data_IF_743113274817
#
_entry.id   IF_743113274817
#
_cell.length_a   1.000
_cell.length_b   1.000
_cell.length_c   1.000
_cell.angle_alpha   90.00
_cell.angle_beta   90.00
_cell.angle_gamma   90.00
#
_symmetry.space_group_name_H-M   'P 1'
#
loop_
_entity.id
_entity.type
_entity.pdbx_description
1 polymer ?
#
# COMPACT_ATOMS: atom_id res chain seq x y z
N UNK A 1 41.13 41.64 -60.65
CA UNK A 1 39.88 41.19 -60.50
C UNK A 1 40.41 40.14 -59.92
N UNK A 2 40.75 39.52 -58.48
CA UNK A 2 39.24 39.79 -57.53
C UNK A 2 38.54 39.37 -57.34
N UNK A 3 38.52 38.03 -56.93
CA UNK A 3 37.32 36.91 -56.04
C UNK A 3 38.23 36.15 -54.75
N UNK A 4 37.65 37.32 -53.67
CA UNK A 4 37.77 36.63 -52.19
C UNK A 4 36.94 35.60 -52.31
N UNK A 5 37.65 34.33 -51.29
CA UNK A 5 37.02 33.32 -50.46
C UNK A 5 37.37 33.27 -49.43
N UNK A 6 36.63 34.12 -48.56
CA UNK A 6 36.76 34.07 -46.82
C UNK A 6 36.18 32.69 -46.62
N UNK A 7 37.09 32.06 -45.01
CA UNK A 7 36.59 30.49 -44.61
C UNK A 7 37.29 30.94 -43.34
N UNK A 8 36.22 32.24 -43.02
CA UNK A 8 35.99 32.43 -41.27
C UNK A 8 36.21 31.05 -40.39
N UNK A 9 37.31 30.99 -39.90
CA UNK A 9 37.23 29.87 -38.60
C UNK A 9 35.90 30.12 -37.20
N UNK A 10 34.75 29.75 -37.47
CA UNK A 10 33.79 29.71 -36.76
C UNK A 10 34.33 28.34 -35.43
N UNK A 11 34.52 29.44 -34.18
CA UNK A 11 34.59 28.25 -33.20
C UNK A 11 33.18 28.23 -32.73
N UNK A 12 32.50 27.07 -32.75
CA UNK A 12 31.73 26.33 -31.97
C UNK A 12 32.30 26.35 -30.52
N UNK A 13 31.28 27.15 -29.98
CA UNK A 13 31.54 27.56 -28.17
C UNK A 13 30.73 26.04 -27.72
N UNK A 14 31.68 25.67 -27.35
CA UNK A 14 31.23 24.70 -26.21
C UNK A 14 29.92 25.08 -24.73
N UNK A 15 28.87 25.47 -25.64
CA UNK A 15 28.12 26.02 -24.83
C UNK A 15 26.56 24.39 -24.17
N UNK A 16 27.33 23.38 -23.47
CA UNK A 16 26.61 22.42 -22.92
C UNK A 16 26.78 22.94 -21.24
N UNK A 17 24.85 22.72 -21.08
CA UNK A 17 24.57 23.45 -19.68
C UNK A 17 25.53 22.53 -19.11
N UNK A 18 26.41 23.06 -18.01
CA UNK A 18 26.97 22.99 -17.13
C UNK A 18 25.84 22.10 -15.91
N UNK A 19 25.27 21.12 -16.18
CA UNK A 19 24.60 19.97 -15.01
C UNK A 19 25.74 20.27 -14.03
N UNK A 20 25.00 21.01 -13.19
CA UNK A 20 25.55 21.10 -11.70
C UNK A 20 25.48 20.01 -11.23
N UNK A 21 26.74 19.14 -11.10
CA UNK A 21 26.89 17.89 -10.05
C UNK A 21 25.94 18.22 -8.45
N UNK A 22 24.65 16.68 -8.95
CA UNK A 22 24.05 17.10 -8.17
C UNK A 22 24.21 16.82 -6.59
N UNK A 23 23.90 17.34 -5.61
CA UNK A 23 24.12 17.75 -4.23
C UNK A 23 24.09 16.40 -3.60
N UNK A 24 25.59 16.41 -3.02
CA UNK A 24 25.69 15.09 -1.89
C UNK A 24 24.39 14.08 -1.02
N UNK A 25 24.14 15.40 -0.88
CA UNK A 25 21.84 15.16 -0.35
C UNK A 25 20.79 15.18 -1.29
N UNK A 26 20.90 15.14 -2.48
CA UNK A 26 20.18 15.09 -3.61
C UNK A 26 19.62 13.94 -3.92
N UNK A 27 18.39 13.67 -3.80
CA UNK A 27 17.26 12.24 -3.97
C UNK A 27 17.61 12.10 -5.19
N UNK A 28 18.95 11.90 -6.25
CA UNK A 28 19.34 11.23 -7.08
C UNK A 28 20.81 10.54 -6.73
N UNK A 29 21.05 10.11 -5.92
CA UNK A 29 22.16 10.07 -4.89
C UNK A 29 21.71 9.31 -3.63
N UNK A 30 22.00 7.65 -3.92
CA UNK A 30 21.78 7.04 -2.61
C UNK A 30 21.39 7.45 -1.13
N UNK A 31 23.12 8.40 -0.27
CA UNK A 31 22.54 9.20 0.84
C UNK A 31 21.53 10.43 1.09
N UNK A 32 20.98 10.80 -0.12
CA UNK A 32 20.35 11.63 -0.03
C UNK A 32 18.40 11.22 -0.26
N UNK A 33 18.68 10.05 -0.84
CA UNK A 33 17.44 9.33 -1.02
C UNK A 33 17.22 8.17 -0.16
N UNK A 34 17.71 7.76 0.55
CA UNK A 34 17.32 7.61 1.80
C UNK A 34 17.13 8.14 3.08
N UNK A 35 17.75 9.00 3.37
CA UNK A 35 17.66 10.20 4.04
C UNK A 35 15.79 10.66 3.71
N UNK A 36 15.76 10.77 2.28
CA UNK A 36 14.39 11.02 2.09
C UNK A 36 13.41 10.00 2.16
N UNK A 37 13.51 8.60 2.25
CA UNK A 37 12.84 7.22 2.35
C UNK A 37 12.69 7.31 3.94
N UNK A 38 13.66 7.78 4.40
CA UNK A 38 13.45 7.60 6.29
C UNK A 38 12.82 8.76 6.93
N UNK A 39 13.05 10.08 5.99
CA UNK A 39 11.44 11.42 6.61
C UNK A 39 10.36 10.52 5.92
N UNK A 40 10.16 9.72 5.03
CA UNK A 40 8.64 9.73 4.52
C UNK A 40 8.05 7.80 5.51
N UNK A 41 9.10 7.48 5.53
CA UNK A 41 8.57 6.27 6.70
C UNK A 41 8.50 6.09 8.26
N UNK A 42 9.12 7.51 8.82
CA UNK A 42 9.30 8.13 10.22
C UNK A 42 7.65 9.01 10.88
N UNK A 43 7.09 9.27 10.09
CA UNK A 43 6.27 9.86 9.75
C UNK A 43 4.63 9.39 10.31
N UNK A 44 4.62 7.95 9.17
CA UNK A 44 3.71 6.89 9.33
C UNK A 44 4.01 5.96 10.81
N UNK A 45 5.24 5.83 11.27
CA UNK A 45 5.39 5.26 12.44
C UNK A 45 5.40 5.97 13.41
N UNK A 46 5.49 7.39 13.67
CA UNK A 46 5.45 8.08 15.03
C UNK A 46 3.81 8.14 15.11
N UNK A 47 3.10 8.53 14.17
CA UNK A 47 1.51 8.52 14.21
C UNK A 47 0.97 7.50 14.91
N UNK A 48 1.44 5.84 14.24
CA UNK A 48 0.83 5.04 14.80
C UNK A 48 1.15 4.05 16.04
N UNK A 49 2.64 4.97 16.53
CA UNK A 49 2.84 4.99 18.03
C UNK A 49 2.29 6.18 18.77
N UNK A 50 2.10 6.90 18.44
CA UNK A 50 1.38 8.28 18.99
C UNK A 50 0.05 7.32 19.72
N UNK A 51 -1.10 7.33 18.53
CA UNK A 51 -2.33 6.68 18.17
C UNK A 51 -2.50 5.29 19.09
N UNK A 52 -1.53 4.64 19.26
CA UNK A 52 -1.46 3.25 20.27
C UNK A 52 -1.42 3.76 21.58
N UNK A 53 -0.10 5.71 21.99
CA UNK A 53 -0.20 5.78 23.43
C UNK A 53 -1.61 6.57 24.02
N UNK A 54 -2.35 6.80 22.93
CA UNK A 54 -3.94 7.67 23.27
C UNK A 54 -4.49 6.45 23.56
N UNK A 55 -4.82 5.33 22.94
CA UNK A 55 -6.01 4.43 23.05
C UNK A 55 -4.99 3.65 24.25
N UNK A 56 -3.40 3.23 24.83
CA UNK A 56 -3.30 3.14 26.38
C UNK A 56 -3.54 3.82 27.44
N UNK A 57 -4.02 5.37 26.84
CA UNK A 57 -4.34 6.00 27.76
C UNK A 57 -6.18 6.19 28.31
N UNK A 58 -6.71 5.21 27.40
CA UNK A 58 -8.11 4.84 27.67
C UNK A 58 -8.16 3.92 28.83
N UNK A 59 -7.95 2.87 28.62
CA UNK A 59 -7.64 1.50 29.50
C UNK A 59 -6.56 0.73 28.92
N UNK A 60 -5.30 0.44 29.92
CA UNK A 60 -4.52 -0.22 29.60
C UNK A 60 -4.36 -1.33 29.37
N UNK A 61 -6.12 -1.87 29.77
CA UNK A 61 -6.49 -3.18 29.44
C UNK A 61 -6.74 -3.54 28.55
N UNK A 62 -6.96 -2.62 27.76
CA UNK A 62 -7.72 -3.13 26.57
C UNK A 62 -7.28 -2.43 25.21
N UNK A 63 -5.86 -2.24 25.44
CA UNK A 63 -4.27 -2.22 24.42
C UNK A 63 -4.82 -3.54 23.64
N UNK A 64 -4.42 -4.26 24.11
CA UNK A 64 -4.51 -5.84 23.36
C UNK A 64 -5.40 -5.96 22.62
N UNK A 65 -6.66 -5.05 22.63
CA UNK A 65 -7.94 -5.51 21.70
C UNK A 65 -7.85 -4.48 20.51
N UNK A 66 -6.72 -3.60 20.65
CA UNK A 66 -6.29 -3.04 19.60
C UNK A 66 -5.63 -3.63 18.46
N UNK A 67 -5.01 -4.19 19.26
CA UNK A 67 -4.20 -5.36 18.05
C UNK A 67 -4.77 -5.92 17.34
N UNK A 68 -5.90 -6.84 17.65
CA UNK A 68 -6.83 -7.06 16.30
C UNK A 68 -7.17 -6.70 15.04
N UNK A 69 -7.24 -4.90 15.62
CA UNK A 69 -7.67 -5.18 14.24
C UNK A 69 -6.31 -5.06 13.40
N UNK A 70 -5.27 -5.05 13.50
CA UNK A 70 -3.73 -5.54 12.98
C UNK A 70 -3.89 -6.89 12.35
N UNK A 71 -4.34 -8.35 13.40
CA UNK A 71 -4.70 -9.46 12.77
C UNK A 71 -5.58 -10.02 11.92
N UNK A 72 -6.86 -8.58 12.13
CA UNK A 72 -7.77 -9.34 10.90
C UNK A 72 -7.07 -8.74 9.85
N UNK A 73 -6.57 -6.89 9.61
CA UNK A 73 -5.85 -6.89 8.61
C UNK A 73 -5.03 -7.50 7.78
N UNK A 74 -4.22 -8.72 8.79
CA UNK A 74 -3.42 -9.57 8.18
C UNK A 74 -3.98 -10.90 7.35
N UNK A 75 -5.67 -10.84 7.70
CA UNK A 75 -6.23 -11.99 7.40
C UNK A 75 -6.72 -11.55 5.93
N UNK A 76 -7.36 -10.21 5.66
CA UNK A 76 -7.51 -8.94 4.69
C UNK A 76 -6.22 -8.94 3.68
N UNK A 77 -4.83 -8.92 4.17
CA UNK A 77 -3.50 -9.26 3.42
C UNK A 77 -3.83 -10.09 2.24
N UNK A 78 -4.15 -11.23 2.31
CA UNK A 78 -4.01 -12.52 1.79
C UNK A 78 -4.99 -12.23 0.77
N UNK A 79 -5.76 -11.85 0.67
CA UNK A 79 -6.93 -11.39 -0.22
C UNK A 79 -6.43 -10.11 -1.42
N UNK A 80 -5.51 -8.77 -0.89
CA UNK A 80 -5.30 -7.66 -1.09
C UNK A 80 -4.19 -7.81 -1.62
N UNK A 81 -3.37 -9.42 -1.68
CA UNK A 81 -1.74 -9.66 -2.41
C UNK A 81 -2.11 -10.47 -3.40
N UNK A 82 -3.36 -11.14 -3.75
CA UNK A 82 -4.20 -11.75 -4.56
C UNK A 82 -4.01 -11.20 -5.67
N UNK A 83 -5.19 -10.85 -6.11
CA UNK A 83 -5.52 -10.26 -7.34
C UNK A 83 -4.55 -8.84 -7.49
N UNK A 84 -4.50 -7.77 -6.78
CA UNK A 84 -4.27 -6.90 -6.82
C UNK A 84 -2.18 -6.83 -7.11
N UNK A 85 -1.61 -7.66 -6.53
CA UNK A 85 -0.23 -7.46 -6.92
C UNK A 85 0.31 -8.25 -8.56
N UNK A 86 -0.99 -8.87 -9.01
CA UNK A 86 -0.68 -9.18 -10.42
C UNK A 86 -0.95 -8.04 -11.18
N UNK A 87 -1.49 -6.86 -10.79
CA UNK A 87 -2.07 -6.10 -11.69
C UNK A 87 -0.79 -5.34 -12.43
N UNK A 88 0.30 -5.03 -12.46
CA UNK A 88 1.31 -5.06 -13.10
C UNK A 88 1.94 -5.65 -14.15
N UNK A 89 1.21 -6.82 -14.26
CA UNK A 89 2.08 -7.80 -15.68
C UNK A 89 1.04 -7.64 -16.03
N UNK A 90 -0.37 -7.64 -15.78
CA UNK A 90 -1.45 -8.20 -16.77
C UNK A 90 -1.96 -6.50 -16.98
N UNK A 91 -2.21 -6.00 -16.33
CA UNK A 91 -3.02 -4.21 -17.02
C UNK A 91 -1.85 -3.52 -16.73
N UNK A 92 -0.41 -3.51 -16.60
CA UNK A 92 0.68 -2.92 -16.99
C UNK A 92 0.99 -3.08 -18.22
N UNK A 93 0.56 -4.09 -18.82
CA UNK A 93 1.51 -4.84 -20.34
C UNK A 93 0.52 -3.63 -21.07
N UNK A 94 1.45 -2.69 -21.61
CA UNK A 94 1.29 -1.77 -22.91
C UNK A 94 1.75 -2.41 -24.31
N UNK A 95 2.33 -3.15 -24.29
CA UNK A 95 3.03 -3.81 -25.46
C UNK A 95 1.69 -4.90 -26.12
N UNK A 96 1.41 -5.54 -25.65
CA UNK A 96 0.38 -6.75 -26.01
C UNK A 96 -1.20 -6.69 -26.03
N UNK A 97 -1.70 -5.75 -25.03
CA UNK A 97 -3.50 -5.29 -24.66
C UNK A 97 -3.40 -3.89 -24.67
N UNK A 98 -4.33 -3.59 -25.78
CA UNK A 98 -5.13 -2.20 -26.00
C UNK A 98 -5.48 -1.36 -24.28
N UNK A 99 -5.57 -0.15 -24.61
CA UNK A 99 -6.09 0.62 -23.32
C UNK A 99 -7.37 0.03 -22.76
N UNK A 100 -8.51 -0.52 -23.95
CA UNK A 100 -9.18 -0.72 -23.12
C UNK A 100 -9.69 -2.62 -22.80
N UNK A 101 -8.94 -3.57 -23.04
CA UNK A 101 -8.58 -4.47 -22.41
C UNK A 101 -7.89 -3.96 -21.52
N UNK A 102 -7.11 -3.33 -21.01
CA UNK A 102 -6.44 -2.58 -19.89
C UNK A 102 -7.67 -2.34 -19.03
N UNK A 103 -8.63 -1.34 -19.31
CA UNK A 103 -9.67 -1.04 -18.54
C UNK A 103 -11.02 -2.04 -17.72
N UNK A 104 -11.04 -2.66 -18.94
CA UNK A 104 -11.72 -4.06 -18.43
C UNK A 104 -11.46 -4.88 -17.35
N UNK A 105 -10.06 -5.30 -17.90
CA UNK A 105 -9.26 -5.62 -16.33
C UNK A 105 -9.24 -4.84 -15.04
N UNK A 106 -8.90 -3.80 -14.93
CA UNK A 106 -9.01 -2.98 -13.74
C UNK A 106 -10.74 -2.32 -13.08
N UNK A 107 -11.84 -2.83 -14.19
CA UNK A 107 -13.05 -2.99 -13.36
C UNK A 107 -13.14 -4.22 -13.15
N UNK A 108 -12.89 -5.46 -13.77
CA UNK A 108 -13.05 -6.90 -13.28
C UNK A 108 -12.31 -6.70 -11.90
N UNK A 109 -11.21 -6.30 -12.00
CA UNK A 109 -10.10 -6.57 -10.68
C UNK A 109 -11.37 -5.96 -9.32
N UNK A 110 -11.63 -4.76 -9.85
CA UNK A 110 -12.62 -3.92 -8.90
C UNK A 110 -13.37 -4.29 -7.91
N UNK A 111 -14.24 -5.05 -9.21
CA UNK A 111 -15.46 -5.59 -9.32
C UNK A 111 -15.50 -6.80 -8.26
N UNK A 112 -14.16 -7.59 -8.24
CA UNK A 112 -14.14 -9.00 -8.27
C UNK A 112 -13.72 -8.69 -6.57
N UNK A 113 -12.58 -8.14 -6.42
CA UNK A 113 -11.92 -7.58 -5.20
C UNK A 113 -12.90 -6.92 -4.37
N UNK A 114 -14.16 -6.17 -4.37
CA UNK A 114 -15.09 -5.79 -3.26
C UNK A 114 -15.82 -6.55 -3.36
N UNK A 115 -16.52 -7.88 -3.97
CA UNK A 115 -17.13 -8.70 -3.57
C UNK A 115 -16.64 -9.96 -2.87
N UNK A 116 -15.32 -10.31 -3.04
CA UNK A 116 -14.36 -10.92 -2.17
C UNK A 116 -14.19 -10.05 -1.04
N UNK A 117 -14.23 -8.59 -0.57
CA UNK A 117 -13.79 -8.19 0.71
C UNK A 117 -15.08 -8.30 1.22
N UNK A 118 -16.62 -8.19 0.33
CA UNK A 118 -17.74 -8.36 1.02
C UNK A 118 -17.83 -9.49 1.73
N UNK A 119 -17.63 -10.54 0.77
CA UNK A 119 -17.71 -12.30 1.07
C UNK A 119 -16.72 -12.16 2.71
N UNK A 120 -15.45 -11.32 2.48
CA UNK A 120 -14.58 -11.79 3.94
C UNK A 120 -15.94 -11.29 5.25
N UNK A 121 -15.99 -9.53 4.94
CA UNK A 121 -16.68 -8.99 6.12
C UNK A 121 -17.98 -9.92 6.28
N UNK A 122 -18.59 -10.86 5.62
CA UNK A 122 -19.97 -11.33 6.09
C UNK A 122 -19.07 -12.69 7.30
N UNK A 123 -18.18 -13.18 6.55
CA UNK A 123 -17.39 -14.49 7.05
C UNK A 123 -17.41 -14.19 8.48
N UNK A 124 -16.15 -12.96 8.63
CA UNK A 124 -16.16 -12.59 10.11
C UNK A 124 -16.82 -11.95 10.59
N UNK A 125 -18.22 -11.62 10.12
CA UNK A 125 -19.08 -11.25 11.68
C UNK A 125 -19.96 -12.35 11.79
N UNK A 126 -20.03 -13.51 11.04
CA UNK A 126 -20.52 -14.83 11.04
C UNK A 126 -19.44 -15.58 12.09
N UNK A 127 -18.05 -15.22 12.17
CA UNK A 127 -16.87 -16.18 12.98
C UNK A 127 -16.43 -15.10 13.68
N UNK A 128 -17.24 -13.87 14.45
CA UNK A 128 -17.07 -12.70 15.24
C UNK A 128 -16.16 -13.16 16.60
N UNK A 129 -17.52 -14.38 17.22
CA UNK A 129 -16.86 -15.06 18.71
C UNK A 129 -15.69 -16.03 17.99
N UNK A 130 -15.83 -16.72 17.64
CA UNK A 130 -14.13 -17.77 16.92
C UNK A 130 -13.08 -16.32 16.44
N UNK A 131 -13.07 -16.18 16.19
CA UNK A 131 -12.30 -14.52 15.84
C UNK A 131 -11.56 -13.61 17.54
N UNK A 132 -12.64 -13.45 17.83
CA UNK A 132 -12.62 -13.14 19.20
C UNK A 132 -11.49 -14.34 20.53
N UNK A 133 -12.01 -15.53 20.27
CA UNK A 133 -11.55 -16.72 20.69
C UNK A 133 -10.11 -16.73 20.43
N UNK A 134 -10.00 -16.95 19.45
CA UNK A 134 -8.22 -16.74 18.76
C UNK A 134 -7.57 -16.06 19.18
N UNK A 135 -7.95 -14.85 19.05
CA UNK A 135 -7.11 -13.84 18.93
C UNK A 135 -7.24 -12.61 19.81
N UNK A 136 -8.29 -12.97 20.92
CA UNK A 136 -8.23 -12.20 21.94
C UNK A 136 -8.19 -12.61 23.55
N UNK A 137 -7.26 -12.16 24.79
CA UNK A 137 -7.28 -12.85 25.79
C UNK A 137 -8.78 -12.66 26.37
N UNK A 138 -9.34 -14.27 27.11
CA UNK A 138 -9.94 -14.85 27.92
C UNK A 138 -10.90 -13.31 29.03
N UNK A 139 -10.16 -12.59 29.03
CA UNK A 139 -10.59 -11.43 30.35
C UNK A 139 -10.90 -10.34 29.75
N UNK A 140 -10.76 -9.94 28.56
CA UNK A 140 -11.16 -9.03 27.59
C UNK A 140 -12.49 -9.69 26.51
N UNK A 141 -12.49 -10.80 26.05
CA UNK A 141 -13.22 -11.17 25.23
C UNK A 141 -14.38 -11.01 24.56
N UNK A 142 -15.52 -10.87 26.00
CA UNK A 142 -16.71 -10.20 25.88
C UNK A 142 -16.74 -8.97 25.40
N UNK A 143 -15.68 -8.06 25.71
CA UNK A 143 -16.32 -6.79 25.41
C UNK A 143 -15.51 -6.57 24.07
N UNK A 144 -14.63 -7.48 23.70
CA UNK A 144 -13.86 -7.50 22.52
C UNK A 144 -14.62 -7.71 21.25
N UNK A 145 -16.17 -8.10 21.41
CA UNK A 145 -16.59 -8.83 20.37
C UNK A 145 -17.03 -7.53 19.16
N UNK A 146 -17.81 -6.77 19.70
CA UNK A 146 -18.16 -5.65 19.49
C UNK A 146 -17.23 -4.74 18.71
N UNK A 147 -15.63 -4.54 18.89
CA UNK A 147 -14.51 -4.08 18.74
C UNK A 147 -14.45 -5.19 17.11
N UNK A 148 -14.23 -6.34 17.45
CA UNK A 148 -14.10 -7.29 15.77
C UNK A 148 -15.31 -7.47 14.65
N UNK A 149 -16.21 -7.22 15.43
CA UNK A 149 -17.54 -6.95 14.20
C UNK A 149 -17.20 -5.63 13.72
N UNK A 150 -16.93 -4.92 14.45
CA UNK A 150 -16.68 -3.18 13.75
C UNK A 150 -15.32 -3.21 12.63
N UNK A 151 -14.28 -4.12 13.25
CA UNK A 151 -13.25 -4.49 12.51
C UNK A 151 -12.78 -5.16 10.95
N UNK A 152 -14.27 -5.52 11.38
CA UNK A 152 -14.78 -6.94 9.83
C UNK A 152 -14.89 -5.92 8.71
N UNK A 153 -15.91 -4.84 9.17
CA UNK A 153 -16.13 -4.05 8.00
C UNK A 153 -15.38 -3.05 7.57
N UNK A 154 -13.79 -3.47 7.75
CA UNK A 154 -12.90 -2.65 7.20
C UNK A 154 -12.32 -3.79 6.09
N UNK A 155 -12.52 -5.42 6.00
CA UNK A 155 -12.26 -5.56 4.60
C UNK A 155 -12.66 -5.64 3.29
N UNK A 156 -13.73 -4.80 3.38
CA UNK A 156 -14.14 -4.53 1.67
C UNK A 156 -13.90 -3.05 1.85
N UNK A 157 -13.61 -1.93 2.76
CA UNK A 157 -12.94 -0.94 2.38
C UNK A 157 -11.37 -0.72 1.84
N UNK A 158 -10.65 -1.78 2.93
CA UNK A 158 -9.11 -2.50 2.54
C UNK A 158 -9.12 -2.97 1.06
N UNK A 159 -10.38 -3.27 0.63
CA UNK A 159 -10.05 -4.71 -0.42
C UNK A 159 -10.05 -3.34 -1.71
N UNK A 160 -11.22 -2.88 -1.72
CA UNK A 160 -11.76 -1.84 -2.46
C UNK A 160 -10.43 -1.07 -2.88
N UNK A 161 -10.07 -0.14 -1.86
CA UNK A 161 -8.26 1.20 -1.68
C UNK A 161 -7.59 -0.42 -2.57
N UNK A 162 -7.32 -1.21 -1.88
CA UNK A 162 -5.89 -2.08 -2.91
C UNK A 162 -6.27 -2.03 -4.04
N UNK A 163 -7.45 -2.66 -4.43
CA UNK A 163 -8.09 -2.62 -6.40
C UNK A 163 -8.02 -1.47 -6.99
N UNK A 164 -8.37 -0.27 -5.96
CA UNK A 164 -8.25 1.03 -7.35
C UNK A 164 -7.00 1.24 -7.22
N UNK A 165 -5.96 1.19 -5.99
CA UNK A 165 -4.54 1.46 -6.03
C UNK A 165 -4.21 1.08 -7.25
N UNK A 166 -3.63 -0.74 -6.91
CA UNK A 166 -3.01 -1.31 -7.77
C UNK A 166 -3.81 -1.09 -9.46
N UNK A 167 -4.96 -1.26 -9.47
CA UNK A 167 -5.34 -0.60 -10.90
C UNK A 167 -5.29 0.57 -11.75
N UNK A 168 -5.06 1.62 -10.59
CA UNK A 168 -5.10 3.03 -11.79
C UNK A 168 -3.10 2.77 -11.96
N UNK A 169 -2.80 2.33 -10.45
CA UNK A 169 -0.80 2.77 -10.51
C UNK A 169 -0.96 1.89 -12.21
N UNK A 170 -1.40 0.71 -12.16
CA UNK A 170 -1.24 -0.45 -13.58
C UNK A 170 -1.49 0.22 -14.68
N UNK A 171 -2.67 1.53 -14.46
CA UNK A 171 -2.99 2.20 -15.81
C UNK A 171 -2.39 3.71 -16.13
N UNK A 172 -1.16 3.76 -14.92
CA UNK A 172 -0.39 5.15 -15.15
C UNK A 172 -0.88 6.44 -14.44
N UNK A 173 -2.11 5.89 -13.66
CA UNK A 173 -3.10 6.97 -12.88
C UNK A 173 -2.43 7.15 -11.55
N UNK A 174 -1.17 7.68 -11.20
CA UNK A 174 -0.75 7.77 -9.80
C UNK A 174 -1.53 8.79 -8.85
N UNK A 175 -2.19 9.67 -9.30
CA UNK A 175 -3.06 10.95 -8.59
C UNK A 175 -4.14 9.86 -7.97
N UNK A 176 -4.68 8.82 -8.36
CA UNK A 176 -5.93 7.84 -7.34
C UNK A 176 -4.99 7.20 -6.28
N UNK A 177 -4.11 6.75 -5.91
CA UNK A 177 -3.76 6.26 -5.02
C UNK A 177 -3.14 7.68 -3.92
N UNK A 178 -2.64 8.85 -4.27
CA UNK A 178 -2.57 10.04 -3.53
C UNK A 178 -3.33 10.71 -3.09
N UNK A 179 -4.52 10.38 -3.95
CA UNK A 179 -5.93 10.74 -3.22
C UNK A 179 -6.57 10.39 -2.04
N UNK A 180 -6.09 8.84 -2.69
CA UNK A 180 -6.56 7.57 -1.41
C UNK A 180 -5.99 8.09 0.09
N UNK A 181 -4.65 7.86 0.08
CA UNK A 181 -3.84 7.91 0.87
C UNK A 181 -4.11 9.71 1.43
N UNK A 182 -4.18 10.25 0.94
CA UNK A 182 -3.78 12.15 1.51
C UNK A 182 -5.24 11.94 2.24
N UNK A 183 -6.24 11.39 1.68
CA UNK A 183 -7.84 11.49 2.39
C UNK A 183 -7.69 10.59 3.91
N UNK A 184 -7.05 9.84 3.57
CA UNK A 184 -6.64 8.76 4.81
C UNK A 184 -5.93 9.37 5.82
N UNK A 185 -4.71 9.72 5.39
CA UNK A 185 -4.24 10.48 6.65
C UNK A 185 -4.25 11.96 6.84
N UNK A 186 -5.17 12.47 5.89
CA UNK A 186 -5.33 13.89 6.80
C UNK A 186 -6.65 13.54 7.91
N UNK A 187 -7.54 12.92 7.24
CA UNK A 187 -8.84 12.69 7.61
C UNK A 187 -8.37 11.89 9.20
N UNK A 188 -7.56 11.12 9.21
CA UNK A 188 -7.67 10.19 10.27
C UNK A 188 -7.01 10.94 11.40
N UNK A 189 -5.80 11.90 11.12
CA UNK A 189 -5.14 12.27 12.51
C UNK A 189 -6.16 13.91 12.39
N UNK A 190 -7.08 14.69 11.77
CA UNK A 190 -8.10 15.32 12.31
C UNK A 190 -8.96 15.00 13.31
N UNK A 191 -9.50 13.39 13.00
CA UNK A 191 -10.22 12.58 13.64
C UNK A 191 -10.20 12.28 15.21
N UNK A 192 -8.65 11.47 14.67
CA UNK A 192 -7.98 11.13 16.18
C UNK A 192 -7.74 12.42 17.28
N UNK A 193 -7.12 13.45 16.28
CA UNK A 193 -7.24 14.42 17.41
C UNK A 193 -8.08 15.52 18.38
N UNK A 194 -9.54 15.71 17.36
CA UNK A 194 -10.46 16.05 17.45
C UNK A 194 -11.25 14.98 19.03
N UNK A 195 -11.37 13.87 18.65
CA UNK A 195 -12.19 12.78 19.51
C UNK A 195 -11.53 11.89 20.19
N UNK A 196 -10.24 11.81 20.15
CA UNK A 196 -9.27 10.27 21.03
C UNK A 196 -8.10 11.14 21.45
N UNK A 197 -7.46 12.38 21.45
CA UNK A 197 -6.43 13.09 22.03
C UNK A 197 -6.16 13.61 23.38
N UNK A 198 -5.87 13.82 24.06
CA UNK A 198 -5.92 14.17 25.97
C UNK A 198 -6.66 15.64 25.39
N UNK A 199 -6.87 16.08 24.57
CA UNK A 199 -7.30 17.65 24.47
C UNK A 199 -8.24 17.64 23.26
N UNK A 200 -9.15 16.53 23.33
CA UNK A 200 -10.14 16.21 22.56
C UNK A 200 -11.46 17.63 22.81
N UNK A 201 -12.00 18.12 21.76
CA UNK A 201 -13.07 18.91 22.00
C UNK A 201 -14.47 18.32 22.58
N UNK A 202 -14.63 18.10 23.36
CA UNK A 202 -15.71 18.29 24.07
C UNK A 202 -15.36 17.43 25.77
N UNK A 203 -16.50 17.42 26.22
CA UNK A 203 -16.47 16.46 27.83
C UNK A 203 -16.79 15.18 28.04
N UNK A 204 -16.81 14.53 26.78
CA UNK A 204 -17.06 12.77 27.05
C UNK A 204 -15.57 12.19 26.92
N UNK A 205 -15.94 10.79 27.55
CA UNK A 205 -14.90 9.97 27.36
C UNK A 205 -14.60 9.14 26.49
N UNK A 206 -13.62 9.11 25.97
CA UNK A 206 -13.10 8.48 24.55
C UNK A 206 -13.04 6.90 25.03
N UNK A 207 -13.28 6.04 23.78
CA UNK A 207 -13.29 4.84 24.20
C UNK A 207 -12.87 4.03 23.00
N UNK A 208 -12.58 2.90 23.16
CA UNK A 208 -11.66 2.02 21.88
C UNK A 208 -12.62 1.72 20.67
N UNK A 209 -14.02 1.39 21.02
CA UNK A 209 -14.98 1.68 20.03
C UNK A 209 -14.47 2.72 19.01
N UNK A 210 -14.88 3.66 19.83
CA UNK A 210 -14.70 5.28 18.82
C UNK A 210 -13.42 5.28 18.25
N UNK A 211 -12.09 4.69 19.14
CA UNK A 211 -11.10 4.96 17.76
C UNK A 211 -11.14 3.64 16.57
N UNK A 212 -12.02 2.70 17.06
CA UNK A 212 -12.45 1.84 16.02
C UNK A 212 -13.35 2.27 14.77
N UNK A 213 -14.34 2.99 14.96
CA UNK A 213 -15.23 4.34 14.12
C UNK A 213 -14.35 5.04 13.65
N UNK A 214 -13.80 5.56 14.26
CA UNK A 214 -12.62 6.78 13.21
C UNK A 214 -11.87 6.20 12.25
N UNK A 215 -11.39 4.90 12.67
CA UNK A 215 -10.77 4.44 11.68
C UNK A 215 -11.23 3.68 10.54
N UNK A 216 -12.59 2.93 10.79
CA UNK A 216 -13.42 2.40 9.73
C UNK A 216 -14.00 3.56 8.70
N UNK A 217 -14.38 4.95 9.61
CA UNK A 217 -14.72 6.05 9.09
C UNK A 217 -13.89 6.75 7.65
N UNK A 218 -12.06 6.80 7.85
CA UNK A 218 -11.20 6.93 7.35
C UNK A 218 -11.26 6.02 6.47
N UNK A 219 -10.84 4.86 6.33
CA UNK A 219 -11.03 3.64 5.15
C UNK A 219 -12.08 4.17 4.78
N UNK A 220 -13.44 3.95 4.59
CA UNK A 220 -14.50 3.93 3.72
C UNK A 220 -15.00 5.06 3.18
N UNK A 221 -14.40 6.71 3.63
CA UNK A 221 -14.06 7.70 2.93
C UNK A 221 -13.04 7.59 2.11
N UNK A 222 -12.00 7.20 2.00
CA UNK A 222 -11.13 6.88 1.18
C UNK A 222 -10.67 6.50 0.23
N UNK A 223 -11.58 5.03 0.51
CA UNK A 223 -12.02 4.14 -0.57
C UNK A 223 -13.00 4.61 -1.69
N UNK A 224 -14.21 5.83 -0.92
CA UNK A 224 -15.10 6.29 -1.60
C UNK A 224 -14.72 7.33 -2.98
N UNK A 225 -13.78 8.30 -1.82
CA UNK A 225 -13.11 9.51 -2.79
C UNK A 225 -12.20 8.30 -3.87
N UNK A 226 -11.75 7.35 -3.57
CA UNK A 226 -10.70 6.96 -4.61
C UNK A 226 -11.76 6.37 -5.52
N UNK A 227 -12.76 5.72 -5.27
CA UNK A 227 -13.65 5.31 -6.19
C UNK A 227 -14.24 6.39 -7.11
N UNK A 228 -14.49 7.07 -6.40
CA UNK A 228 -15.64 8.43 -7.10
C UNK A 228 -14.60 8.81 -8.11
N UNK A 229 -12.87 9.03 -7.40
CA UNK A 229 -12.44 10.29 -8.68
C UNK A 229 -11.60 9.01 -10.05
N UNK A 230 -11.93 7.64 -9.48
CA UNK A 230 -11.59 7.06 -10.76
C UNK A 230 -12.49 6.79 -11.75
N UNK A 231 -13.98 6.39 -11.50
CA UNK A 231 -15.12 6.64 -12.08
C UNK A 231 -15.97 7.82 -12.86
N UNK A 232 -15.09 8.88 -12.25
CA UNK A 232 -15.85 9.88 -12.85
C UNK A 232 -14.21 10.40 -13.54
N UNK A 233 -12.96 10.49 -12.82
CA UNK A 233 -11.72 11.36 -13.54
C UNK A 233 -11.12 10.17 -14.79
N UNK A 234 -10.47 9.19 -14.08
CA UNK A 234 -10.18 8.40 -15.11
C UNK A 234 -10.64 7.29 -16.42
N UNK A 235 -12.19 7.42 -15.60
CA UNK A 235 -13.10 6.89 -16.85
C UNK A 235 -13.19 7.13 -17.68
N UNK A 236 -13.68 8.76 -17.46
CA UNK A 236 -14.20 9.59 -18.94
C UNK A 236 -12.80 10.18 -19.12
N UNK A 237 -11.73 10.65 -18.92
CA UNK A 237 -10.49 10.61 -19.93
C UNK A 237 -10.43 9.64 -21.26
N UNK A 238 -10.26 8.27 -20.21
CA UNK A 238 -9.95 7.17 -21.44
C UNK A 238 -11.58 6.85 -22.26
N UNK A 239 -12.51 7.28 -22.05
CA UNK A 239 -13.55 7.43 -22.85
C UNK A 239 -13.82 8.22 -24.07
N UNK A 240 -13.22 9.60 -23.77
CA UNK A 240 -13.28 10.66 -24.54
C UNK A 240 -12.18 10.61 -25.21
N UNK A 241 -10.93 9.46 -25.00
CA UNK A 241 -10.04 9.50 -26.26
C UNK A 241 -10.06 7.82 -27.15
N UNK A 242 -11.50 7.62 -26.60
CA UNK A 242 -12.19 6.42 -27.05
C UNK A 242 -12.85 6.49 -28.01
N UNK A 243 -12.95 6.46 -29.88
CA UNK A 243 -13.99 6.55 -30.78
C UNK A 243 -15.45 5.62 -30.59
N UNK A 244 -15.33 5.14 -29.77
CA UNK A 244 -16.85 4.46 -29.12
C UNK A 244 -16.88 4.01 -27.27
N UNK A 245 -17.83 4.81 -26.99
CA UNK A 245 -18.68 4.96 -25.35
C UNK A 245 -19.02 3.19 -25.60
N UNK A 246 -18.21 2.55 -24.83
CA UNK A 246 -18.89 1.17 -24.25
C UNK A 246 -19.35 1.02 -23.05
N UNK A 247 -20.32 0.20 -22.24
CA UNK A 247 -20.35 0.11 -21.28
C UNK A 247 -19.63 -1.36 -21.08
N UNK A 248 -19.43 -1.48 -19.03
CA UNK A 248 -18.50 -2.39 -18.69
C UNK A 248 -19.06 -3.84 -19.59
N UNK A 249 -18.01 -4.54 -20.07
CA UNK A 249 -18.43 -5.96 -20.72
C UNK A 249 -17.54 -6.64 -19.16
N UNK A 250 -18.25 -7.70 -18.58
CA UNK A 250 -18.21 -8.95 -17.92
C UNK A 250 -18.11 -9.73 -18.22
N UNK A 251 -16.62 -10.43 -18.24
CA UNK A 251 -15.95 -11.33 -19.32
C UNK A 251 -15.48 -12.67 -18.35
N UNK A 252 -15.54 -13.49 -18.08
CA UNK A 252 -14.75 -14.44 -17.61
C UNK A 252 -13.63 -14.81 -17.92
N UNK A 253 -13.20 -14.56 -19.36
CA UNK A 253 -11.58 -14.79 -19.83
C UNK A 253 -10.96 -13.75 -18.93
N UNK A 254 -11.55 -12.47 -18.74
CA UNK A 254 -10.75 -11.23 -18.29
C UNK A 254 -10.56 -11.79 -16.87
N UNK A 255 -11.33 -12.49 -16.39
CA UNK A 255 -11.18 -12.63 -14.86
C UNK A 255 -9.94 -14.04 -14.98
N UNK A 256 -10.49 -14.33 -15.41
CA UNK A 256 -9.33 -16.22 -15.26
C UNK A 256 -7.95 -15.40 -15.86
N UNK A 257 -7.82 -14.35 -17.06
CA UNK A 257 -6.02 -13.69 -17.01
C UNK A 257 -5.89 -13.37 -16.13
N UNK A 258 -6.56 -12.70 -14.78
CA UNK A 258 -6.17 -12.03 -13.76
C UNK A 258 -5.98 -13.34 -12.93
N UNK A 259 -6.48 -13.91 -12.36
CA UNK A 259 -6.42 -15.41 -11.78
C UNK A 259 -5.38 -16.06 -11.77
N UNK A 260 -5.11 -16.27 -13.12
CA UNK A 260 -3.33 -17.30 -13.04
C UNK A 260 -2.17 -17.06 -12.93
N UNK A 261 -1.83 -16.08 -13.20
CA UNK A 261 -0.99 -14.69 -11.84
C UNK A 261 -1.20 -15.08 -11.01
N UNK A 262 -2.02 -14.37 -10.54
CA UNK A 262 -2.29 -14.18 -9.18
C UNK A 262 -2.52 -15.55 -7.89
N UNK A 263 -2.63 -16.77 -8.47
CA UNK A 263 -2.58 -17.74 -7.52
C UNK A 263 -0.92 -17.95 -6.59
N UNK A 264 -0.25 -17.32 -7.72
CA UNK A 264 1.24 -17.66 -6.77
C UNK A 264 1.20 -16.38 -5.56
N UNK A 265 0.80 -15.68 -6.04
CA UNK A 265 1.01 -14.70 -4.97
C UNK A 265 -0.25 -14.69 -3.78
N UNK A 266 -1.18 -14.66 -4.18
CA UNK A 266 -2.57 -15.46 -2.96
C UNK A 266 -1.46 -16.56 -2.25
N UNK A 267 -0.78 -17.83 -2.56
CA UNK A 267 -0.92 -19.13 -2.08
C UNK A 267 0.24 -18.75 -0.84
N UNK A 268 1.55 -17.21 -1.72
CA UNK A 268 2.73 -17.15 -0.84
C UNK A 268 2.10 -16.40 -0.01
N UNK A 269 1.59 -15.28 0.11
CA UNK A 269 0.76 -14.86 1.30
C UNK A 269 0.04 -15.67 2.17
N UNK A 270 -1.01 -16.38 1.71
CA UNK A 270 -1.86 -17.09 2.41
C UNK A 270 -1.11 -17.85 3.37
N UNK A 271 -0.03 -18.53 2.94
CA UNK A 271 1.22 -19.45 4.10
C UNK A 271 1.86 -18.41 4.76
N UNK A 272 2.43 -17.23 3.99
CA UNK A 272 2.94 -16.33 5.44
C UNK A 272 1.98 -16.04 6.33
N UNK A 273 1.15 -15.37 5.87
CA UNK A 273 0.51 -14.92 6.81
C UNK A 273 -0.65 -15.58 7.67
N UNK A 274 -0.81 -16.98 7.21
CA UNK A 274 -1.58 -18.18 8.14
C UNK A 274 0.06 -18.86 9.18
N UNK A 275 1.06 -18.64 8.93
CA UNK A 275 2.51 -18.99 9.90
C UNK A 275 2.08 -17.65 11.29
N UNK A 276 2.12 -16.56 10.16
CA UNK A 276 2.31 -15.85 11.29
C UNK A 276 0.99 -15.10 12.29
N UNK A 277 -0.49 -16.00 11.89
CA UNK A 277 -1.46 -16.03 12.72
C UNK A 277 -1.52 -16.79 13.43
N UNK A 278 -0.92 -18.18 13.13
CA UNK A 278 -0.74 -19.19 13.91
C UNK A 278 0.13 -18.70 15.21
N UNK A 279 1.29 -18.14 14.80
CA UNK A 279 2.56 -17.97 15.90
C UNK A 279 1.43 -17.05 17.08
N UNK A 280 1.09 -15.52 16.58
CA UNK A 280 -0.11 -14.62 17.59
C UNK A 280 -0.32 -15.54 18.15
N UNK A 281 -1.68 -16.31 17.50
CA UNK A 281 -2.65 -17.38 18.23
C UNK A 281 -1.66 -18.20 19.58
N UNK A 282 -0.77 -19.06 19.13
CA UNK A 282 -0.17 -19.31 20.26
C UNK A 282 0.31 -18.29 21.53
N UNK A 283 0.98 -17.08 21.35
CA UNK A 283 1.64 -16.13 22.01
C UNK A 283 0.21 -15.84 23.53
N UNK A 284 -0.96 -15.62 22.75
CA UNK A 284 -2.57 -14.79 23.33
C UNK A 284 -2.51 -16.10 24.03
N UNK A 285 -2.12 -17.40 23.98
CA UNK A 285 -3.07 -18.33 24.37
C UNK A 285 -1.81 -18.32 25.97
N UNK A 286 -0.92 -17.99 25.94
CA UNK A 286 0.03 -17.88 27.07
C UNK A 286 -0.28 -17.07 28.24
N UNK A 287 -1.55 -16.14 27.36
CA UNK A 287 -2.02 -14.96 28.82
C UNK A 287 -2.19 -13.44 28.41
N UNK A 288 -2.64 -12.33 29.32
CA UNK A 288 -2.66 -11.54 29.21
C UNK A 288 -1.58 -10.75 28.98
N UNK A 289 -0.30 -11.29 29.67
CA UNK A 289 0.85 -10.15 29.79
C UNK A 289 1.91 -10.48 28.87
N UNK A 290 1.99 -11.66 28.17
CA UNK A 290 2.37 -11.99 26.84
C UNK A 290 1.81 -11.50 25.61
N UNK A 291 0.74 -11.28 25.52
CA UNK A 291 -0.44 -10.95 24.63
C UNK A 291 0.44 -9.89 24.56
N UNK A 292 0.15 -8.69 25.95
CA UNK A 292 0.52 -7.52 25.68
C UNK A 292 2.07 -7.00 25.71
N UNK A 293 2.65 -7.81 26.10
CA UNK A 293 4.54 -7.86 25.41
C UNK A 293 4.95 -8.37 24.32
N UNK A 294 4.01 -8.46 23.29
CA UNK A 294 3.62 -9.07 22.09
C UNK A 294 3.32 -8.00 21.11
N UNK A 295 2.57 -7.00 21.67
CA UNK A 295 1.83 -6.13 21.41
C UNK A 295 2.50 -4.59 21.39
N UNK A 296 3.33 -5.02 22.79
CA UNK A 296 4.80 -3.88 22.44
C UNK A 296 5.60 -4.31 21.94
N UNK A 297 6.17 -5.12 21.60
CA UNK A 297 7.03 -5.70 20.86
C UNK A 297 7.19 -5.56 19.51
N UNK A 298 5.97 -5.80 18.68
CA UNK A 298 5.85 -5.46 17.57
C UNK A 298 5.42 -3.91 17.02
N UNK A 299 5.01 -2.77 18.24
CA UNK A 299 5.00 -1.52 18.01
C UNK A 299 6.66 -0.89 18.40
N UNK A 300 7.58 -1.56 18.71
CA UNK A 300 9.01 -1.47 18.76
C UNK A 300 9.49 -1.33 17.74
N UNK A 301 9.32 -3.02 16.91
CA UNK A 301 9.56 -3.32 15.44
C UNK A 301 9.25 -3.01 14.60
N UNK A 302 8.06 -2.48 14.10
CA UNK A 302 7.13 -1.62 13.33
C UNK A 302 7.53 -0.17 13.39
N UNK A 303 7.72 0.14 14.28
CA UNK A 303 7.63 2.09 14.45
C UNK A 303 9.18 2.34 15.00
N UNK A 304 10.35 1.29 15.24
CA UNK A 304 12.00 2.16 15.09
C UNK A 304 12.36 1.45 14.52
N UNK A 305 12.03 -0.24 14.83
CA UNK A 305 13.44 -1.27 14.07
C UNK A 305 13.42 -1.30 12.23
N UNK A 306 12.32 -1.37 11.93
CA UNK A 306 11.81 -1.90 10.36
C UNK A 306 11.63 -0.45 9.79
N UNK A 307 11.83 1.01 10.18
CA UNK A 307 11.96 2.19 9.52
C UNK A 307 13.01 2.19 8.58
N UNK A 308 14.23 1.83 9.14
CA UNK A 308 15.22 2.47 8.63
C UNK A 308 15.66 1.32 7.57
N UNK A 309 14.88 -0.43 7.89
CA UNK A 309 15.27 -1.07 6.74
C UNK A 309 14.30 -1.16 6.00
N UNK A 310 13.22 -0.53 5.53
CA UNK A 310 12.43 -0.28 4.66
C UNK A 310 13.01 0.74 3.89
N UNK A 311 13.54 1.85 4.53
CA UNK A 311 14.22 3.07 4.34
C UNK A 311 15.50 2.77 3.23
N UNK A 312 16.15 1.76 3.74
CA UNK A 312 17.32 1.11 3.07
C UNK A 312 16.86 0.01 1.89
N UNK A 313 15.81 -0.62 2.06
CA UNK A 313 15.50 -1.83 1.03
C UNK A 313 15.02 -0.23 -0.34
N UNK A 314 13.66 0.20 -0.13
CA UNK A 314 13.15 0.86 -0.96
C UNK A 314 14.13 1.80 -1.73
N UNK A 315 14.96 2.25 -0.84
CA UNK A 315 16.39 2.67 -1.91
C UNK A 315 16.89 2.29 -2.52
N UNK A 316 17.46 0.96 -2.18
CA UNK A 316 18.25 0.09 -3.12
C UNK A 316 17.29 -0.75 -3.79
N UNK A 317 16.10 -0.56 -3.98
CA UNK A 317 15.58 -1.68 -4.99
C UNK A 317 15.58 -0.12 -6.11
N UNK A 318 15.59 1.00 -5.67
CA UNK A 318 15.18 1.91 -6.51
C UNK A 318 16.63 2.22 -7.26
N UNK A 319 17.74 2.01 -6.97
CA UNK A 319 19.17 2.33 -7.34
C UNK A 319 19.73 1.04 -8.69
N UNK A 320 19.03 0.21 -7.53
CA UNK A 320 19.25 -1.46 -8.18
C UNK A 320 18.51 -1.48 -9.46
N UNK A 321 16.79 -1.00 -9.50
CA UNK A 321 16.01 -1.00 -10.39
C UNK A 321 16.65 -0.05 -12.10
N UNK A 322 16.94 0.98 -11.63
CA UNK A 322 17.61 1.82 -12.72
C UNK A 322 18.63 1.90 -13.04
N UNK A 323 19.60 1.15 -12.48
CA UNK A 323 20.92 0.55 -13.06
C UNK A 323 20.86 -0.56 -13.95
N UNK A 324 20.09 -1.53 -13.21
CA UNK A 324 19.50 -2.87 -14.10
C UNK A 324 18.48 -2.56 -15.51
N UNK A 325 17.90 -1.34 -15.37
CA UNK A 325 17.58 -0.61 -16.52
C UNK A 325 18.78 -0.09 -17.60
N UNK A 326 19.15 0.78 -17.54
CA UNK A 326 20.52 1.21 -18.18
C UNK A 326 21.27 -0.39 -18.33
N UNK A 327 21.54 -0.82 -17.66
CA UNK A 327 22.32 -1.89 -18.62
C UNK A 327 21.68 -2.95 -19.39
N UNK A 328 20.05 -3.04 -18.81
CA UNK A 328 19.41 -3.69 -20.14
C UNK A 328 19.25 -2.66 -21.80
N UNK A 329 18.96 -1.56 -21.38
CA UNK A 329 18.82 -0.51 -22.53
C UNK A 329 19.99 -0.99 -23.23
N UNK A 330 21.50 -0.77 -22.72
CA UNK A 330 22.64 -0.69 -22.95
C UNK A 330 22.97 -2.36 -23.95
N UNK A 331 22.78 -3.37 -23.12
CA UNK A 331 23.07 -4.71 -24.06
C UNK A 331 22.08 -5.04 -25.19
N UNK A 332 21.32 -4.17 -25.57
CA UNK A 332 19.98 -4.80 -26.67
C UNK A 332 19.16 -5.76 -25.97
N UNK A 333 17.94 -6.48 -26.77
CA UNK A 333 17.62 -7.56 -26.21
C UNK A 333 18.16 -8.83 -26.23
N UNK A 334 19.07 -8.79 -25.90
CA UNK A 334 19.96 -10.65 -25.95
C UNK A 334 20.48 -10.27 -24.25
N UNK A 335 20.04 -11.58 -24.24
CA UNK A 335 20.14 -12.13 -22.89
C UNK A 335 21.63 -12.13 -21.86
N UNK A 336 22.29 -10.94 -21.54
CA UNK A 336 23.62 -10.82 -21.55
C UNK A 336 23.91 -11.88 -20.06
N UNK A 337 24.51 -12.71 -20.10
CA UNK A 337 25.50 -13.69 -19.48
C UNK A 337 27.11 -12.89 -18.65
N UNK A 338 26.64 -12.38 -17.63
CA UNK A 338 27.29 -11.34 -17.08
C UNK A 338 28.50 -12.40 -16.37
N UNK A 339 29.54 -12.55 -16.35
CA UNK A 339 31.08 -13.46 -15.54
C UNK A 339 30.98 -12.87 -14.30
N UNK A 340 31.34 -13.07 -13.44
CA UNK A 340 31.64 -12.87 -11.97
C UNK A 340 32.75 -11.72 -11.91
N UNK A 341 33.69 -11.65 -12.71
CA UNK A 341 34.35 -10.82 -13.01
C UNK A 341 34.30 -9.37 -13.53
N UNK A 342 32.90 -9.02 -14.16
CA UNK A 342 32.55 -7.63 -14.45
C UNK A 342 31.74 -6.65 -13.15
N UNK A 343 31.52 -7.61 -12.53
CA UNK A 343 31.00 -7.13 -11.00
C UNK A 343 31.92 -6.53 -10.24
N UNK A 344 32.65 -7.20 -10.15
CA UNK A 344 34.08 -6.82 -8.76
C UNK A 344 35.39 -5.49 -9.40
N UNK A 345 34.81 -5.07 -10.60
CA UNK A 345 35.44 -3.87 -11.72
C UNK A 345 34.56 -2.54 -11.28
N UNK A 346 34.62 -1.79 -9.95
CA UNK A 346 34.31 -0.79 -9.86
C UNK A 346 34.46 0.07 -8.31
#
# INVERSE_FOLDING_TARGET
>A
MAIMVDSGQERLGDDSPSISSPSKWSRERYPGSLLFNLGAFILPALYSTLSKLWVANIDASHVVTTDIYTYIGVIVEVLNEGLPRSAWLVIGDKSTRTIRARMDLAYTMIFVQTGLGILMTVVFLSCSKTLAAGFVPVEVKQTSITYVRLSSVQAVTSAVETALSASTRALDNPDVPLIISSAKFLINIVLDLLLISKVHVGAWQPTIVMQGIVRLACDAVSALCGAIYFFTMVVNRYQTDSESPRRFRWNASTLLTLIRPSMYTFSESAIRNAIYLWLVHRIILLGSDYATAWGVFNTIRWGLVMVPVQALEASTLAFVGHNWGQLRARAGTEYISLSRRDLLSK
#
